data_IF_641626036695
#
_entry.id   IF_641626036695
#
_cell.length_a   1.000
_cell.length_b   1.000
_cell.length_c   1.000
_cell.angle_alpha   90.00
_cell.angle_beta   90.00
_cell.angle_gamma   90.00
#
_symmetry.space_group_name_H-M   'P 1'
#
loop_
_entity.id
_entity.type
_entity.pdbx_description
1 polymer ?
#
# COMPACT_ATOMS: atom_id res chain seq x y z
N UNK A 1 -28.21 -31.06 1.30
CA UNK A 1 -27.62 -30.38 2.36
C UNK A 1 -26.77 -29.90 2.10
N UNK A 2 -26.18 -29.30 1.28
CA UNK A 2 -24.88 -28.40 1.52
C UNK A 2 -24.59 -28.34 2.80
N UNK A 3 -22.87 -29.24 3.07
CA UNK A 3 -22.57 -28.32 4.73
C UNK A 3 -22.06 -27.35 4.07
N UNK A 4 -22.01 -26.09 4.33
CA UNK A 4 -21.10 -24.87 4.54
C UNK A 4 -19.76 -24.80 4.60
N UNK A 5 -18.39 -25.21 4.26
CA UNK A 5 -17.35 -25.02 5.39
C UNK A 5 -16.91 -23.98 6.60
N UNK A 6 -17.71 -23.03 6.88
CA UNK A 6 -17.62 -21.57 7.44
C UNK A 6 -17.88 -21.48 8.98
N UNK A 7 -18.47 -23.02 9.16
CA UNK A 7 -18.93 -22.93 10.43
C UNK A 7 -18.28 -24.47 11.10
N UNK A 8 -16.73 -24.26 11.15
CA UNK A 8 -16.02 -25.29 12.21
C UNK A 8 -16.48 -24.87 13.78
N UNK A 9 -15.72 -25.77 14.21
CA UNK A 9 -16.07 -25.45 16.05
C UNK A 9 -16.01 -24.04 16.12
N UNK A 10 -16.55 -23.56 17.47
CA UNK A 10 -16.42 -21.82 17.82
C UNK A 10 -14.52 -21.27 18.19
N UNK A 11 -13.84 -22.22 18.73
CA UNK A 11 -12.72 -21.76 18.79
C UNK A 11 -11.88 -21.58 17.39
N UNK A 12 -12.32 -22.53 16.16
CA UNK A 12 -11.42 -22.02 14.72
C UNK A 12 -11.80 -21.47 14.20
N UNK A 13 -13.05 -19.93 14.50
CA UNK A 13 -13.06 -19.17 14.13
C UNK A 13 -12.67 -18.11 14.56
N UNK A 14 -12.32 -17.98 16.18
CA UNK A 14 -11.33 -16.67 16.43
C UNK A 14 -10.96 -15.93 16.07
N UNK A 15 -9.89 -16.66 15.43
CA UNK A 15 -9.69 -15.39 14.33
C UNK A 15 -9.69 -14.69 13.41
N UNK A 16 -11.17 -15.27 12.86
CA UNK A 16 -11.83 -14.98 11.87
C UNK A 16 -12.16 -13.79 12.76
N UNK A 17 -13.68 -13.52 13.68
CA UNK A 17 -14.00 -12.86 13.99
C UNK A 17 -13.07 -11.45 14.97
N UNK A 18 -12.15 -11.42 15.07
CA UNK A 18 -11.18 -10.64 15.50
C UNK A 18 -10.78 -10.26 14.76
N UNK A 19 -10.47 -10.39 13.37
CA UNK A 19 -10.24 -10.12 12.36
C UNK A 19 -11.26 -9.06 11.48
N UNK A 20 -12.32 -9.28 11.83
CA UNK A 20 -13.79 -8.87 11.03
C UNK A 20 -13.86 -7.58 12.42
N UNK A 21 -13.50 -7.90 13.18
CA UNK A 21 -13.60 -6.85 14.61
C UNK A 21 -12.70 -5.45 14.20
N UNK A 22 -11.70 -6.00 13.79
CA UNK A 22 -10.51 -4.99 13.76
C UNK A 22 -10.69 -4.59 12.60
N UNK A 23 -10.88 -4.79 11.50
CA UNK A 23 -11.92 -4.26 9.94
C UNK A 23 -13.16 -3.21 10.48
N UNK A 24 -14.17 -3.61 10.93
CA UNK A 24 -14.94 -2.69 11.67
C UNK A 24 -14.56 -1.82 12.34
N UNK A 25 -13.52 -2.16 13.45
CA UNK A 25 -13.21 -0.93 14.04
C UNK A 25 -12.82 -0.13 13.23
N UNK A 26 -11.63 -0.62 12.37
CA UNK A 26 -10.92 0.41 11.40
C UNK A 26 -12.03 1.29 10.70
N UNK A 27 -12.57 1.01 10.11
CA UNK A 27 -13.79 1.66 9.18
C UNK A 27 -14.49 2.69 10.14
N UNK A 28 -14.70 2.62 11.67
CA UNK A 28 -15.43 3.74 12.25
C UNK A 28 -14.73 4.62 12.62
N UNK A 29 -13.27 4.04 12.95
CA UNK A 29 -11.96 5.16 13.37
C UNK A 29 -11.60 5.95 12.62
N UNK A 30 -11.64 5.35 11.25
CA UNK A 30 -11.67 5.71 9.85
C UNK A 30 -12.03 6.98 9.35
N UNK A 31 -13.89 7.32 9.77
CA UNK A 31 -14.55 8.06 9.35
C UNK A 31 -14.31 9.20 10.44
N UNK A 32 -14.07 8.66 11.79
CA UNK A 32 -13.64 9.55 12.85
C UNK A 32 -12.34 10.98 12.39
N UNK A 33 -11.28 10.10 12.04
CA UNK A 33 -10.35 10.68 11.43
C UNK A 33 -10.34 11.77 10.51
N UNK A 34 -11.55 10.88 9.55
CA UNK A 34 -11.83 11.93 8.24
C UNK A 34 -12.50 13.38 8.95
N UNK A 35 -13.84 13.00 9.82
CA UNK A 35 -14.50 14.30 10.43
C UNK A 35 -13.30 15.32 11.59
N UNK A 36 -12.67 14.87 11.59
CA UNK A 36 -11.65 15.54 12.83
C UNK A 36 -10.62 16.27 11.73
N UNK A 37 -10.05 16.11 10.59
CA UNK A 37 -9.09 16.18 9.40
C UNK A 37 -7.61 15.71 10.41
N UNK A 38 -7.40 14.73 11.03
CA UNK A 38 -6.50 14.16 11.83
C UNK A 38 -5.85 13.34 10.97
N UNK A 39 -4.58 12.46 11.08
CA UNK A 39 -4.20 11.26 11.00
C UNK A 39 -3.67 10.56 12.40
N UNK A 40 -4.36 9.43 11.98
CA UNK A 40 -3.67 8.44 13.19
C UNK A 40 -1.91 8.34 13.65
N UNK A 41 -2.05 8.28 15.02
CA UNK A 41 -0.73 8.55 16.06
C UNK A 41 -0.50 10.08 15.99
N UNK A 42 -1.19 10.78 15.43
CA UNK A 42 -0.99 12.28 15.86
C UNK A 42 -2.88 12.35 16.64
N UNK A 43 -4.23 11.71 16.19
CA UNK A 43 -5.32 12.51 16.98
C UNK A 43 -5.18 11.30 18.34
N UNK A 44 -5.49 12.48 19.27
CA UNK A 44 -6.06 12.66 20.25
C UNK A 44 -7.75 11.86 20.57
N UNK A 45 -7.32 10.09 20.28
CA UNK A 45 -8.55 10.12 20.77
C UNK A 45 -9.34 9.76 22.06
N UNK A 46 -10.39 10.44 21.48
CA UNK A 46 -11.78 10.67 23.14
C UNK A 46 -12.41 9.22 23.56
N UNK A 47 -12.81 10.32 24.44
CA UNK A 47 -13.97 8.28 24.92
C UNK A 47 -14.59 7.84 23.35
N UNK A 48 -14.81 7.85 22.24
CA UNK A 48 -15.60 7.06 21.06
C UNK A 48 -16.92 7.12 21.70
N UNK A 49 -17.43 6.69 20.55
CA UNK A 49 -18.99 6.28 20.16
C UNK A 49 -19.25 4.75 21.04
N UNK A 50 -20.44 5.14 21.40
CA UNK A 50 -21.17 4.13 21.96
C UNK A 50 -20.60 2.42 21.19
N UNK A 51 -20.56 2.83 19.90
CA UNK A 51 -20.66 1.36 18.69
C UNK A 51 -18.61 1.01 19.02
N UNK A 52 -18.07 2.05 19.27
CA UNK A 52 -16.82 1.86 19.13
C UNK A 52 -16.44 1.24 20.78
N UNK A 53 -16.72 1.57 21.44
CA UNK A 53 -16.24 0.80 22.85
C UNK A 53 -16.93 -0.45 22.87
N UNK A 54 -18.33 -0.88 21.98
CA UNK A 54 -18.88 -1.96 22.11
C UNK A 54 -17.90 -3.15 21.20
N UNK A 55 -17.33 -2.78 20.49
CA UNK A 55 -16.48 -3.34 19.51
C UNK A 55 -15.25 -3.51 19.87
N UNK A 56 -14.57 -2.65 20.72
CA UNK A 56 -13.62 -2.85 21.63
C UNK A 56 -13.79 -3.91 22.71
N UNK A 57 -14.59 -3.84 23.59
CA UNK A 57 -15.31 -4.80 24.55
C UNK A 57 -15.23 -6.13 24.01
N UNK A 58 -15.85 -6.43 22.96
CA UNK A 58 -15.79 -7.70 21.75
C UNK A 58 -14.32 -7.99 21.82
N UNK A 59 -13.39 -7.27 21.18
CA UNK A 59 -12.31 -7.57 21.04
C UNK A 59 -11.75 -8.44 22.41
N UNK A 60 -11.96 -7.58 23.53
CA UNK A 60 -11.44 -7.96 24.22
C UNK A 60 -12.05 -9.47 24.53
N UNK A 61 -12.84 -9.43 24.94
CA UNK A 61 -13.94 -10.99 24.92
C UNK A 61 -13.47 -12.33 23.90
N UNK A 62 -13.02 -11.95 22.66
CA UNK A 62 -12.84 -12.35 21.86
C UNK A 62 -11.54 -12.81 22.30
N UNK A 63 -10.39 -12.02 22.35
CA UNK A 63 -9.24 -12.30 22.34
C UNK A 63 -8.69 -13.24 23.76
N UNK A 64 -9.56 -13.05 25.22
CA UNK A 64 -9.47 -13.53 26.33
C UNK A 64 -10.15 -15.16 26.06
N UNK A 65 -11.27 -15.00 25.33
CA UNK A 65 -11.76 -16.45 24.96
C UNK A 65 -10.56 -17.40 24.30
N UNK A 66 -9.86 -17.25 23.22
CA UNK A 66 -8.84 -18.28 21.99
C UNK A 66 -7.73 -17.96 23.26
N UNK A 67 -7.33 -16.99 23.56
CA UNK A 67 -5.59 -16.58 24.57
C UNK A 67 -6.01 -16.06 25.68
N UNK A 68 -6.02 -16.47 26.69
CA UNK A 68 -6.63 -16.12 27.67
C UNK A 68 -5.09 -15.75 28.99
N UNK A 69 -4.15 -16.05 28.52
CA UNK A 69 -2.74 -15.74 29.10
C UNK A 69 -2.47 -14.26 28.31
N UNK A 70 -3.10 -13.53 27.16
CA UNK A 70 -2.95 -12.58 26.61
C UNK A 70 -3.93 -11.14 26.52
N UNK A 71 -3.37 -10.33 26.99
CA UNK A 71 -3.87 -9.04 26.49
C UNK A 71 -4.61 -8.76 25.26
N UNK A 72 -5.15 -8.07 24.91
CA UNK A 72 -6.05 -7.59 23.83
C UNK A 72 -4.69 -7.16 22.71
N UNK A 73 -3.83 -6.28 23.58
CA UNK A 73 -2.94 -5.27 23.12
C UNK A 73 -1.50 -7.20 22.15
N UNK A 74 -1.03 -7.48 23.15
CA UNK A 74 -0.53 -8.75 23.08
C UNK A 74 -1.18 -9.65 22.06
N UNK A 75 -2.20 -10.14 22.23
CA UNK A 75 -2.64 -10.83 21.00
C UNK A 75 -2.76 -10.32 19.70
N UNK A 76 -2.79 -8.97 19.72
CA UNK A 76 -3.17 -8.12 18.18
C UNK A 76 -1.93 -8.29 17.56
N UNK A 77 -0.36 -7.92 18.37
CA UNK A 77 1.18 -8.54 18.08
C UNK A 77 1.15 -9.54 17.82
N UNK A 78 1.06 -10.74 19.30
CA UNK A 78 1.10 -12.37 18.21
C UNK A 78 0.47 -12.46 16.79
N UNK A 79 -0.31 -11.94 16.36
CA UNK A 79 -0.77 -12.71 15.72
C UNK A 79 -0.68 -11.45 14.21
N UNK A 80 0.14 -10.39 14.11
CA UNK A 80 0.49 -9.09 13.35
C UNK A 80 -0.28 -8.54 13.14
N UNK A 81 -1.36 -8.46 14.07
CA UNK A 81 -3.35 -7.56 13.47
C UNK A 81 -2.83 -6.03 13.51
N UNK A 82 -1.89 -5.88 14.26
CA UNK A 82 -1.54 -4.16 14.98
C UNK A 82 -0.93 -3.67 14.12
N UNK A 83 -0.17 -4.33 13.04
CA UNK A 83 0.54 -4.29 11.96
C UNK A 83 -0.52 -4.13 10.55
N UNK A 84 -1.35 -4.80 10.44
CA UNK A 84 -2.35 -4.64 9.87
C UNK A 84 -3.55 -3.49 9.73
N UNK A 85 -4.23 -3.41 11.18
CA UNK A 85 -4.95 -2.28 11.04
C UNK A 85 -4.32 -1.43 12.41
N UNK A 86 -3.21 -0.01 11.89
CA UNK A 86 -2.37 0.71 12.45
C UNK A 86 -3.31 1.87 13.41
N UNK A 87 -4.79 1.93 12.74
CA UNK A 87 -5.56 2.80 13.19
C UNK A 87 -5.96 2.44 14.57
N UNK A 88 -6.23 0.97 14.08
CA UNK A 88 -7.13 0.55 15.58
C UNK A 88 -5.97 -0.04 16.59
N UNK A 89 -4.98 -0.06 16.33
CA UNK A 89 -3.33 -0.18 17.49
C UNK A 89 -3.27 1.07 17.61
N UNK A 90 -3.23 2.20 17.12
CA UNK A 90 -3.32 3.42 17.81
C UNK A 90 -4.19 4.00 18.99
N UNK A 91 -5.65 3.28 18.78
CA UNK A 91 -6.91 3.18 19.24
C UNK A 91 -6.34 3.05 20.59
N UNK A 92 -5.63 1.66 20.57
CA UNK A 92 -5.74 0.75 21.64
C UNK A 92 -4.48 1.34 22.58
N UNK A 93 -3.92 2.47 22.51
CA UNK A 93 -2.84 2.63 22.78
C UNK A 93 -1.35 1.77 22.66
N UNK A 94 -1.52 1.11 21.40
CA UNK A 94 -0.90 0.23 20.91
C UNK A 94 0.63 0.89 20.65
N UNK A 95 1.94 0.37 20.96
CA UNK A 95 3.24 1.47 20.31
C UNK A 95 2.88 1.51 18.40
N UNK A 96 2.82 2.16 18.09
CA UNK A 96 2.75 2.43 16.89
C UNK A 96 3.96 2.20 15.99
N UNK A 97 4.49 1.10 15.19
CA UNK A 97 6.02 0.82 13.98
C UNK A 97 6.36 2.47 13.85
N UNK A 98 7.60 2.63 14.45
CA UNK A 98 8.00 3.48 13.89
C UNK A 98 8.33 4.23 12.45
N UNK A 99 8.45 3.31 11.62
CA UNK A 99 8.60 3.37 10.23
C UNK A 99 7.04 3.37 9.39
N UNK A 100 6.87 4.66 8.62
CA UNK A 100 5.94 4.92 7.25
C UNK A 100 5.90 3.50 7.00
N UNK A 101 7.00 2.72 6.48
CA UNK A 101 6.86 1.46 5.34
C UNK A 101 6.05 0.10 6.31
N UNK A 102 5.42 0.28 6.98
CA UNK A 102 5.07 -0.68 7.76
C UNK A 102 3.50 -0.57 7.73
N UNK A 103 3.07 0.67 7.45
CA UNK A 103 1.55 0.94 7.72
C UNK A 103 0.56 0.11 6.05
N UNK A 104 -0.46 -1.00 6.62
CA UNK A 104 -1.14 -1.83 5.44
C UNK A 104 -2.00 -0.37 5.09
N UNK A 105 -2.82 0.65 5.66
CA UNK A 105 -2.88 1.95 5.10
C UNK A 105 -2.70 1.82 3.96
N UNK A 106 -1.26 2.15 3.77
CA UNK A 106 -0.48 2.74 2.28
C UNK A 106 0.24 1.62 1.36
N UNK A 107 -0.29 0.81 1.62
CA UNK A 107 -0.39 -0.84 1.00
C UNK A 107 -1.10 -0.82 -1.00
N UNK A 108 -2.18 -1.03 -0.41
CA UNK A 108 -2.70 -0.66 -1.78
C UNK A 108 -2.30 0.90 -2.28
N UNK A 109 -2.73 2.01 -2.01
CA UNK A 109 -2.05 3.18 -2.74
C UNK A 109 -1.14 3.45 -3.15
N UNK A 110 0.28 2.24 -2.45
CA UNK A 110 1.28 2.41 -2.73
C UNK A 110 1.76 1.60 -4.61
N UNK A 111 0.62 0.17 -4.00
CA UNK A 111 0.29 -0.49 -5.36
C UNK A 111 -0.25 0.35 -6.99
N UNK A 112 -1.15 0.61 -6.15
CA UNK A 112 -1.95 1.64 -7.76
C UNK A 112 -0.89 2.55 -7.59
N UNK A 113 -0.07 3.32 -6.99
CA UNK A 113 0.84 4.15 -7.53
C UNK A 113 2.18 3.43 -8.08
N UNK A 114 2.52 2.21 -7.73
CA UNK A 114 3.85 0.88 -8.87
C UNK A 114 2.83 0.72 -10.34
N UNK A 115 1.72 0.40 -10.07
CA UNK A 115 0.92 0.20 -11.36
C UNK A 115 0.63 1.14 -12.54
N UNK A 116 0.85 2.21 -11.81
CA UNK A 116 0.44 3.54 -12.55
C UNK A 116 2.04 4.02 -13.29
N UNK A 117 2.60 3.85 -13.04
CA UNK A 117 4.45 3.62 -12.99
C UNK A 117 5.01 2.56 -14.45
N UNK A 118 3.95 1.68 -14.02
CA UNK A 118 4.52 0.29 -15.02
C UNK A 118 3.56 1.08 -15.83
N UNK A 119 2.39 1.58 -16.81
CA UNK A 119 1.42 1.64 -17.16
C UNK A 119 1.55 2.51 -17.99
N UNK A 120 2.43 4.30 -18.02
CA UNK A 120 3.50 4.90 -18.02
C UNK A 120 4.23 4.64 -18.86
N UNK A 121 5.16 3.77 -18.23
CA UNK A 121 6.75 3.51 -18.86
C UNK A 121 5.98 2.46 -19.93
N UNK A 122 5.31 2.06 -19.94
CA UNK A 122 4.34 1.29 -21.41
C UNK A 122 3.71 1.64 -22.29
N UNK A 123 2.99 3.00 -22.14
CA UNK A 123 2.47 4.27 -22.67
C UNK A 123 3.96 4.67 -23.85
N UNK A 124 5.05 5.39 -22.70
CA UNK A 124 5.94 6.10 -23.10
C UNK A 124 7.23 5.50 -24.26
N UNK A 125 7.00 3.90 -24.33
CA UNK A 125 7.70 3.09 -24.70
C UNK A 125 6.83 3.24 -26.48
N UNK A 126 5.04 2.41 -26.18
CA UNK A 126 4.62 2.77 -27.37
C UNK A 126 4.38 4.00 -28.34
N UNK A 127 4.46 5.06 -27.85
CA UNK A 127 4.54 6.35 -28.21
C UNK A 127 5.60 6.53 -29.02
N UNK A 128 6.95 5.86 -28.71
CA UNK A 128 8.30 6.31 -29.33
C UNK A 128 8.05 6.23 -30.90
N UNK A 129 6.94 5.22 -31.47
CA UNK A 129 6.57 5.24 -32.93
C UNK A 129 5.89 6.37 -33.46
N UNK A 130 5.20 7.41 -32.84
CA UNK A 130 4.61 8.16 -33.11
C UNK A 130 5.28 9.54 -34.09
N UNK A 131 5.14 10.03 -35.13
CA UNK A 131 5.78 10.57 -35.66
C UNK A 131 5.46 12.13 -35.31
N UNK A 132 4.77 12.83 -34.20
CA UNK A 132 4.76 13.73 -33.47
C UNK A 132 5.11 13.68 -32.15
N UNK A 133 6.15 13.92 -31.08
CA UNK A 133 6.44 13.57 -29.72
C UNK A 133 6.05 14.95 -28.55
N UNK A 134 5.25 15.75 -28.85
CA UNK A 134 5.01 16.69 -28.25
C UNK A 134 4.72 16.96 -27.05
N UNK A 135 4.21 15.79 -26.88
CA UNK A 135 3.69 15.82 -25.38
C UNK A 135 4.78 14.86 -24.20
N UNK A 136 5.99 14.34 -25.03
CA UNK A 136 6.63 13.79 -23.86
C UNK A 136 7.59 14.18 -22.92
N UNK A 137 7.93 15.96 -22.60
CA UNK A 137 8.01 16.11 -21.63
C UNK A 137 7.32 16.14 -20.67
N UNK A 138 6.00 15.90 -21.14
CA UNK A 138 4.97 15.75 -19.73
C UNK A 138 4.74 14.81 -19.75
N UNK A 139 4.83 13.91 -20.38
CA UNK A 139 5.07 12.43 -19.95
C UNK A 139 6.36 11.91 -19.04
N UNK A 140 7.16 12.57 -19.24
CA UNK A 140 8.53 12.09 -18.36
C UNK A 140 8.56 13.13 -17.12
N UNK A 141 7.66 14.02 -17.07
CA UNK A 141 7.50 14.82 -16.14
C UNK A 141 6.38 14.20 -14.94
N UNK A 142 5.74 13.46 -15.54
CA UNK A 142 4.31 12.54 -14.76
C UNK A 142 5.12 11.83 -14.19
N UNK A 143 5.77 10.72 -15.12
CA UNK A 143 6.53 9.57 -14.83
C UNK A 143 7.39 9.86 -13.61
N UNK A 144 8.43 11.02 -13.49
CA UNK A 144 9.23 11.80 -12.73
C UNK A 144 8.32 12.11 -11.21
N UNK A 145 7.49 12.51 -11.10
CA UNK A 145 6.23 12.87 -9.92
C UNK A 145 5.77 11.63 -9.86
N UNK A 146 5.17 10.43 -10.40
CA UNK A 146 5.29 9.09 -9.52
C UNK A 146 6.27 8.63 -9.35
N UNK A 147 7.37 8.76 -9.47
CA UNK A 147 8.85 8.30 -8.72
C UNK A 147 8.64 8.54 -7.40
N UNK A 148 8.30 10.39 -7.33
CA UNK A 148 8.12 11.07 -5.92
C UNK A 148 7.53 10.85 -4.97
N UNK A 149 6.16 10.43 -5.81
CA UNK A 149 4.95 9.73 -4.93
C UNK A 149 5.13 8.23 -4.36
N UNK A 150 5.73 7.96 -4.83
CA UNK A 150 6.13 6.16 -4.50
C UNK A 150 7.42 6.15 -3.68
N UNK A 151 7.87 7.49 -3.35
CA UNK A 151 8.45 7.24 -1.94
C UNK A 151 9.82 6.80 -3.00
N UNK A 152 10.10 6.79 -3.97
CA UNK A 152 11.81 6.31 -4.62
C UNK A 152 12.82 7.69 -4.53
N UNK A 153 12.92 8.45 -3.88
CA UNK A 153 13.26 9.92 -3.57
C UNK A 153 15.00 9.27 -3.65
N UNK A 154 15.78 9.22 -4.65
CA UNK A 154 17.21 9.32 -5.24
C UNK A 154 17.46 7.87 -6.10
N UNK A 155 16.24 7.22 -6.69
CA UNK A 155 16.49 6.25 -7.56
C UNK A 155 17.06 6.56 -8.73
N UNK A 156 17.70 5.25 -9.05
CA UNK A 156 18.22 5.68 -10.76
C UNK A 156 17.54 5.98 -11.81
N UNK A 157 16.04 5.76 -11.44
CA UNK A 157 15.59 6.06 -12.70
C UNK A 157 15.11 7.77 -12.68
N UNK A 158 14.76 8.32 -11.12
CA UNK A 158 15.09 9.64 -11.36
C UNK A 158 16.12 10.70 -11.98
N UNK A 159 17.43 10.12 -11.42
CA UNK A 159 18.75 10.75 -12.06
C UNK A 159 18.82 10.36 -13.65
N UNK A 160 18.24 9.08 -14.05
CA UNK A 160 17.94 9.29 -15.78
C UNK A 160 17.34 10.23 -15.98
N UNK A 161 15.76 10.40 -15.78
CA UNK A 161 15.01 11.33 -15.92
C UNK A 161 15.92 12.81 -16.00
N UNK A 162 16.18 13.04 -14.58
CA UNK A 162 17.18 14.07 -14.87
C UNK A 162 18.16 14.62 -15.57
N UNK A 163 18.83 13.81 -16.33
CA UNK A 163 20.25 13.88 -17.14
C UNK A 163 19.75 13.97 -18.56
N UNK A 164 18.00 13.48 -19.32
CA UNK A 164 17.39 14.17 -20.67
C UNK A 164 16.85 14.77 -20.18
N UNK A 165 16.11 15.49 -19.20
CA UNK A 165 14.73 16.48 -19.23
C UNK A 165 15.11 17.19 -20.14
N UNK A 166 16.04 17.95 -19.75
CA UNK A 166 16.17 19.20 -20.77
C UNK A 166 16.67 19.34 -21.76
N UNK A 167 17.46 17.91 -22.78
CA UNK A 167 16.89 17.43 -24.36
C UNK A 167 15.97 17.49 -24.69
N UNK A 168 14.69 17.21 -24.19
CA UNK A 168 13.56 16.11 -24.52
C UNK A 168 13.00 17.39 -24.70
N UNK A 169 13.11 18.41 -23.53
CA UNK A 169 11.86 19.76 -23.31
C UNK A 169 12.58 20.97 -24.76
N UNK A 170 13.64 20.78 -24.72
CA UNK A 170 14.22 21.83 -25.79
C UNK A 170 13.56 21.42 -27.09
N UNK A 171 13.72 19.76 -27.33
CA UNK A 171 13.11 19.45 -29.18
C UNK A 171 11.93 19.33 -28.60
N UNK A 172 10.93 18.76 -27.53
CA UNK A 172 9.50 18.94 -27.76
C UNK A 172 8.75 20.70 -27.41
N UNK A 173 9.56 21.35 -27.58
CA UNK A 173 9.27 23.01 -27.33
C UNK A 173 9.62 23.71 -28.70
N UNK A 174 10.96 23.14 -29.11
CA UNK A 174 11.67 23.99 -30.26
C UNK A 174 10.93 24.07 -32.01
N UNK A 175 9.83 22.57 -31.95
CA UNK A 175 9.49 22.20 -33.30
C UNK A 175 7.71 22.18 -33.30
N UNK A 176 7.57 22.32 -34.47
CA UNK A 176 5.97 22.55 -35.09
C UNK A 176 5.55 20.84 -34.62
N UNK A 177 6.14 19.74 -35.75
CA UNK A 177 6.19 18.67 -35.08
C UNK A 177 7.15 18.01 -34.71
N UNK A 178 7.77 18.05 -33.41
CA UNK A 178 9.15 17.56 -32.78
C UNK A 178 9.04 15.74 -32.78
N UNK A 179 10.27 15.59 -33.23
CA UNK A 179 11.04 14.16 -33.24
C UNK A 179 12.16 14.05 -32.26
N UNK A 180 12.07 13.05 -31.45
CA UNK A 180 12.94 12.51 -30.77
C UNK A 180 14.19 12.63 -31.30
N UNK A 181 15.09 12.41 -31.11
CA UNK A 181 16.65 11.68 -31.70
C UNK A 181 16.48 9.69 -31.45
N UNK A 182 17.11 9.14 -32.02
CA UNK A 182 16.84 7.87 -31.80
C UNK A 182 18.17 7.60 -30.57
N UNK A 183 18.72 8.33 -30.50
CA UNK A 183 19.51 8.00 -28.87
C UNK A 183 18.48 8.76 -27.45
N UNK A 184 17.92 9.26 -27.78
CA UNK A 184 16.70 9.69 -26.92
C UNK A 184 15.79 8.46 -26.81
N UNK A 185 15.12 8.21 -28.09
CA UNK A 185 14.13 7.09 -28.02
C UNK A 185 14.41 5.33 -27.59
N UNK A 186 15.91 5.59 -28.01
CA UNK A 186 16.57 3.78 -27.15
C UNK A 186 16.85 3.99 -25.91
N UNK A 187 16.89 5.25 -25.06
CA UNK A 187 17.65 6.12 -24.10
C UNK A 187 16.08 5.77 -23.17
N UNK A 188 15.07 6.08 -23.65
CA UNK A 188 13.45 6.43 -23.09
C UNK A 188 13.12 4.72 -22.70
N UNK A 189 13.35 3.89 -24.17
CA UNK A 189 13.09 2.74 -23.88
C UNK A 189 13.82 1.46 -23.21
N UNK A 190 15.10 1.93 -23.02
CA UNK A 190 15.61 1.05 -22.02
C UNK A 190 15.22 1.66 -20.51
N UNK A 191 15.01 2.67 -20.20
CA UNK A 191 14.67 3.18 -19.06
C UNK A 191 12.61 2.89 -18.87
N UNK A 192 11.76 2.67 -19.65
CA UNK A 192 11.16 1.67 -19.37
C UNK A 192 11.08 0.35 -19.12
N UNK A 193 11.62 0.22 -20.02
CA UNK A 193 12.19 -1.64 -19.84
C UNK A 193 12.86 -1.71 -17.87
N UNK A 194 13.66 -1.14 -17.52
CA UNK A 194 14.31 -1.21 -16.39
C UNK A 194 13.11 -0.83 -15.25
N UNK A 195 12.04 0.27 -15.16
CA UNK A 195 11.45 0.09 -14.75
C UNK A 195 10.28 -0.99 -13.78
N UNK A 196 10.06 -1.53 -15.50
CA UNK A 196 8.90 -2.99 -15.56
C UNK A 196 9.52 -3.87 -15.06
N UNK A 197 10.78 -4.37 -15.41
CA UNK A 197 12.06 -5.27 -14.78
C UNK A 197 12.33 -4.85 -13.22
N UNK A 198 12.42 -3.79 -12.79
CA UNK A 198 12.52 -3.55 -11.38
C UNK A 198 10.90 -3.35 -10.19
N UNK A 199 10.20 -3.91 -11.20
CA UNK A 199 8.67 -3.49 -10.41
C UNK A 199 7.88 -5.06 -10.48
N UNK A 200 8.27 -5.46 -11.42
CA UNK A 200 7.67 -7.10 -11.95
C UNK A 200 8.43 -7.89 -10.90
N UNK A 201 9.62 -8.00 -10.34
CA UNK A 201 10.38 -8.35 -9.51
C UNK A 201 9.83 -8.69 -7.79
N UNK A 202 9.04 -7.92 -8.30
CA UNK A 202 7.63 -7.48 -6.46
C UNK A 202 8.79 -7.02 -5.66
N UNK A 203 10.13 -6.47 -5.48
CA UNK A 203 11.01 -6.12 -4.39
C UNK A 203 11.01 -6.24 -3.11
N UNK A 204 11.53 -6.92 -2.15
CA UNK A 204 11.03 -7.62 -0.91
C UNK A 204 10.76 -6.44 0.06
N UNK A 205 10.88 -5.55 -0.33
CA UNK A 205 10.49 -3.98 0.43
C UNK A 205 9.25 -3.60 0.21
N UNK A 206 8.42 -4.72 -0.33
CA UNK A 206 6.71 -4.09 -0.99
C UNK A 206 6.27 -5.55 -0.70
N UNK A 207 6.54 -6.59 -0.84
CA UNK A 207 5.86 -7.86 -0.23
C UNK A 207 6.70 -8.12 1.56
N UNK A 208 7.30 -7.18 1.99
CA UNK A 208 7.36 -7.26 3.42
C UNK A 208 6.58 -6.69 4.50
N UNK A 209 5.33 -5.77 3.71
CA UNK A 209 3.97 -5.35 4.29
C UNK A 209 3.29 -6.60 4.38
N UNK A 210 3.17 -7.13 3.23
CA UNK A 210 2.40 -8.43 3.51
C UNK A 210 2.70 -9.67 4.28
N UNK A 211 3.74 -9.44 5.65
CA UNK A 211 4.72 -10.21 5.78
C UNK A 211 3.57 -10.67 7.09
N UNK A 212 3.00 -9.52 7.70
CA UNK A 212 1.89 -10.20 8.94
C UNK A 212 0.59 -10.79 8.32
N UNK A 213 0.05 -10.36 7.29
CA UNK A 213 -0.98 -11.12 6.87
C UNK A 213 -0.36 -12.63 6.29
N UNK A 214 0.68 -12.34 5.78
CA UNK A 214 0.79 -14.05 5.21
C UNK A 214 1.23 -14.86 6.56
N UNK A 215 1.95 -14.95 7.31
CA UNK A 215 1.80 -15.14 8.86
C UNK A 215 0.41 -15.37 9.39
N UNK A 216 -0.12 -14.61 9.28
CA UNK A 216 -2.06 -14.77 9.87
C UNK A 216 -2.84 -16.06 9.52
N UNK A 217 -2.54 -16.16 7.97
CA UNK A 217 -3.22 -16.97 7.24
C UNK A 217 -2.54 -18.37 7.09
N UNK A 218 -0.70 -17.89 7.02
CA UNK A 218 -0.50 -19.65 7.34
C UNK A 218 -0.38 -20.36 8.72
N UNK A 219 -0.89 -19.20 9.74
CA UNK A 219 -0.98 -19.80 11.26
C UNK A 219 -2.85 -19.95 10.94
N UNK A 220 -3.16 -19.72 10.33
CA UNK A 220 -4.67 -19.91 10.66
C UNK A 220 -5.19 -20.28 8.51
N UNK A 221 -5.14 -21.51 8.63
CA UNK A 221 -5.31 -22.21 7.13
C UNK A 221 -7.08 -22.31 7.22
N UNK A 222 -7.23 -21.20 6.22
CA UNK A 222 -8.58 -21.83 5.88
C UNK A 222 -8.99 -23.23 4.99
N UNK A 223 -9.54 -24.05 6.19
CA UNK A 223 -9.74 -25.43 5.72
C UNK A 223 -8.51 -26.91 6.37
N UNK A 224 -7.89 -26.39 6.96
CA UNK A 224 -7.42 -27.52 7.63
C UNK A 224 -8.35 -28.63 8.48
N UNK A 225 -9.23 -28.95 7.97
CA UNK A 225 -9.60 -30.46 8.15
C UNK A 225 -9.49 -31.35 8.15
#
# INVERSE_FOLDING_TARGET
MLDEPLFGTPLALVPYEMAALCAELHVLLDAELEAAGTDYGRHVWDDGSALVNEVIDRMHSVAACAEPELDLGSYMAHHGLDVMYPIVADRLGLPLPDSEDRHMRDYFPHMALLHQIVTLADQLEADLILPNHKYYAHQIALLYSLFVQAGMKGSRFKKRIEGMFDEIKDVTEGQDVPQLSDELKETIRDMAYDVRDAISRFPSKLTRRLSPMRKFITQHPVGAF
#
